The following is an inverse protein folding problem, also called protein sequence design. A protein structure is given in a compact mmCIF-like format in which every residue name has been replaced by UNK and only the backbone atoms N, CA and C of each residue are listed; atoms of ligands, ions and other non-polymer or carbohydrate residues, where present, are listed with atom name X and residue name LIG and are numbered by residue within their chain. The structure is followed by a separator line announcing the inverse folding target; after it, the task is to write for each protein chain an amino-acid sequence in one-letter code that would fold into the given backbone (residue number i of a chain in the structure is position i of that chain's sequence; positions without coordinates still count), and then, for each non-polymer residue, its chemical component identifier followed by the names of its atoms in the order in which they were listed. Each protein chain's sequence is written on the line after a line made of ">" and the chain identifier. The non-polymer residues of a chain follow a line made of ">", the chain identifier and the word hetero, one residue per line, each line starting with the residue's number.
data_IF_156970777263
#
_entry.id   IF_156970777263
#
_cell.length_a   1.000
_cell.length_b   1.000
_cell.length_c   1.000
_cell.angle_alpha   90.00
_cell.angle_beta   90.00
_cell.angle_gamma   90.00
#
_symmetry.space_group_name_H-M   'P 1'
#
loop_
_entity.id
_entity.type
_entity.pdbx_description
1 polymer ?
#
# COMPACT_ATOMS: atom_id res chain seq x y z
N UNK A 1 4.82 71.72 -3.17
CA UNK A 1 3.45 71.82 -2.47
C UNK A 1 2.67 71.40 -3.25
N UNK A 2 1.94 70.35 -3.27
CA UNK A 2 0.34 69.74 -3.43
C UNK A 2 -0.08 68.42 -3.37
N UNK A 3 -1.15 68.05 -2.68
CA UNK A 3 -1.81 66.89 -2.60
C UNK A 3 -2.25 66.43 -3.63
N UNK A 4 -2.26 65.17 -3.73
CA UNK A 4 -3.61 64.40 -4.27
C UNK A 4 -3.81 63.13 -3.66
N UNK A 5 -5.35 62.81 -3.62
CA UNK A 5 -5.94 62.01 -3.05
C UNK A 5 -6.46 61.41 -4.13
N UNK A 6 -6.40 60.31 -4.21
CA UNK A 6 -6.75 59.34 -4.98
C UNK A 6 -7.62 57.36 -4.55
N UNK A 7 -8.17 56.96 -4.13
CA UNK A 7 -8.27 55.90 -3.93
C UNK A 7 -7.90 54.80 -4.94
N UNK A 8 -7.46 53.55 -4.28
CA UNK A 8 -7.62 52.26 -4.60
C UNK A 8 -6.52 50.87 -3.83
N UNK A 9 -7.14 50.16 -3.43
CA UNK A 9 -7.14 49.03 -3.10
C UNK A 9 -5.63 48.43 -3.42
N UNK A 10 -5.56 47.81 -2.03
CA UNK A 10 -4.21 46.81 -1.94
C UNK A 10 -5.14 45.37 -2.12
N UNK A 11 -4.29 44.86 -3.03
CA UNK A 11 -4.01 43.70 -3.64
C UNK A 11 -2.74 42.88 -3.10
N UNK A 12 -2.49 43.19 -2.05
CA UNK A 12 -0.86 42.24 -1.65
C UNK A 12 -1.49 41.00 -1.95
N UNK A 13 -0.88 40.17 -3.23
CA UNK A 13 -0.78 38.88 -3.18
C UNK A 13 0.12 37.98 -2.51
N UNK A 14 -0.41 37.43 -1.41
CA UNK A 14 0.13 36.14 -0.65
C UNK A 14 0.40 35.03 -1.20
N UNK A 15 1.49 34.63 -2.19
CA UNK A 15 1.85 33.39 -2.73
C UNK A 15 2.57 32.49 -1.34
N UNK A 16 1.76 31.78 -1.08
CA UNK A 16 2.11 30.77 -0.30
C UNK A 16 2.36 29.69 -1.11
N UNK A 17 3.41 29.77 -0.92
CA UNK A 17 4.45 28.49 -1.36
C UNK A 17 3.87 26.90 -0.34
N UNK A 18 2.91 26.36 -0.83
CA UNK A 18 2.01 25.33 -0.29
C UNK A 18 3.58 24.27 -1.17
N UNK A 19 4.23 23.70 -0.11
CA UNK A 19 5.33 22.53 -1.12
C UNK A 19 4.44 21.54 -1.16
N UNK A 20 4.12 20.81 -2.76
CA UNK A 20 3.29 19.74 -2.24
C UNK A 20 3.55 18.64 -1.48
N UNK A 21 2.46 18.67 -0.67
CA UNK A 21 2.74 17.59 0.55
C UNK A 21 2.51 16.30 -0.77
N UNK A 22 3.86 15.55 -0.39
CA UNK A 22 3.98 14.19 -1.40
C UNK A 22 3.04 13.04 -0.52
N UNK A 23 1.44 13.47 -0.84
CA UNK A 23 0.48 12.40 -0.36
C UNK A 23 1.21 11.12 -1.32
N UNK A 24 2.18 10.68 -0.23
CA UNK A 24 2.45 9.18 -0.35
C UNK A 24 1.47 8.47 0.01
N UNK A 25 0.27 8.64 -0.64
CA UNK A 25 -0.26 7.17 -0.85
C UNK A 25 0.12 6.29 -0.84
N UNK A 26 0.30 5.94 0.15
CA UNK A 26 0.81 3.88 0.81
C UNK A 26 -0.08 3.14 -0.01
N UNK A 27 -0.77 3.41 -1.22
CA UNK A 27 -0.80 2.22 -2.66
C UNK A 27 0.18 1.17 -1.91
N UNK A 28 -0.10 0.41 -0.87
CA UNK A 28 0.91 -0.57 -0.59
C UNK A 28 0.73 -1.20 -2.18
N UNK A 29 1.38 -1.81 -2.85
CA UNK A 29 1.43 -2.36 -4.01
C UNK A 29 0.34 -4.13 -3.57
N UNK A 30 -1.03 -3.68 -4.20
CA UNK A 30 -1.79 -5.28 -3.88
C UNK A 30 -0.80 -6.05 -4.46
N UNK A 31 -0.46 -7.28 -3.43
CA UNK A 31 0.28 -8.50 -4.03
C UNK A 31 -0.40 -9.67 -4.06
N UNK A 32 -0.86 -9.45 -5.72
CA UNK A 32 -1.55 -10.38 -6.58
C UNK A 32 -1.57 -10.63 -7.62
N UNK A 33 -1.29 -11.46 -7.72
CA UNK A 33 -1.19 -12.75 -9.11
C UNK A 33 -2.08 -11.64 -10.87
N UNK A 34 -0.94 -11.29 -11.03
CA UNK A 34 -1.78 -10.89 -12.65
C UNK A 34 -2.65 -11.78 -13.43
N UNK A 35 -3.46 -11.26 -13.83
CA UNK A 35 -4.34 -12.25 -14.91
C UNK A 35 -4.88 -11.01 -16.11
N UNK A 36 -5.05 -11.77 -17.27
CA UNK A 36 -5.73 -10.59 -17.90
C UNK A 36 -7.22 -11.16 -17.95
N UNK A 37 -7.72 -9.55 -18.37
CA UNK A 37 -9.41 -9.54 -18.15
C UNK A 37 -10.06 -10.45 -18.60
N UNK A 38 -10.80 -11.63 -17.87
CA UNK A 38 -11.70 -12.82 -18.67
C UNK A 38 -10.62 -14.01 -18.83
N UNK A 39 -9.85 -14.38 -17.90
CA UNK A 39 -9.50 -15.41 -17.76
C UNK A 39 -8.12 -15.49 -16.37
N UNK A 40 -8.52 -17.13 -16.03
CA UNK A 40 -7.72 -17.09 -14.53
C UNK A 40 -6.24 -16.81 -14.51
N UNK A 41 -5.12 -16.63 -13.88
CA UNK A 41 -3.71 -16.27 -13.36
C UNK A 41 -3.45 -17.51 -14.04
N UNK A 42 -2.23 -17.25 -14.92
CA UNK A 42 -1.46 -18.30 -15.41
C UNK A 42 -0.18 -18.43 -14.41
N UNK A 43 -0.29 -17.89 -13.85
CA UNK A 43 0.75 -18.19 -12.26
C UNK A 43 0.98 -19.45 -11.43
N UNK A 44 -0.20 -19.88 -11.14
CA UNK A 44 -0.12 -21.55 -10.50
C UNK A 44 0.50 -22.04 -11.62
N UNK A 45 0.20 -22.23 -12.72
CA UNK A 45 0.69 -23.02 -13.36
C UNK A 45 2.44 -22.63 -14.04
N UNK A 46 2.77 -21.49 -13.89
CA UNK A 46 4.52 -21.09 -14.00
C UNK A 46 5.31 -20.99 -12.61
N UNK A 47 4.55 -21.24 -11.40
CA UNK A 47 5.16 -20.97 -10.13
C UNK A 47 6.43 -22.20 -10.08
N UNK A 48 6.49 -22.92 -11.16
CA UNK A 48 8.09 -23.49 -11.00
C UNK A 48 9.18 -22.81 -11.80
N UNK A 49 8.76 -21.23 -12.71
CA UNK A 49 9.76 -20.56 -13.23
C UNK A 49 10.28 -19.47 -12.25
N UNK A 50 9.29 -19.28 -10.92
CA UNK A 50 9.85 -18.75 -10.39
C UNK A 50 11.34 -18.38 -10.03
N UNK A 51 12.53 -19.45 -9.36
CA UNK A 51 13.38 -19.17 -9.18
C UNK A 51 14.35 -19.42 -10.59
N UNK A 52 13.58 -20.06 -11.61
CA UNK A 52 14.50 -19.37 -12.59
C UNK A 52 15.61 -18.22 -13.08
N UNK A 53 16.43 -17.67 -13.09
CA UNK A 53 17.19 -16.49 -13.32
C UNK A 53 16.46 -15.69 -14.38
N UNK A 54 15.78 -15.97 -15.36
CA UNK A 54 15.36 -15.69 -16.95
C UNK A 54 14.18 -15.06 -16.35
N UNK A 55 13.31 -16.17 -15.75
CA UNK A 55 11.93 -15.65 -15.33
C UNK A 55 12.04 -14.80 -13.78
N UNK A 56 13.26 -14.57 -13.13
CA UNK A 56 12.76 -14.33 -12.01
C UNK A 56 12.13 -12.61 -11.67
N UNK A 57 12.48 -12.15 -12.55
CA UNK A 57 12.37 -10.49 -12.55
C UNK A 57 10.62 -10.21 -13.13
N UNK A 58 10.72 -11.28 -14.38
CA UNK A 58 9.12 -11.42 -14.73
C UNK A 58 8.09 -12.16 -13.65
N UNK A 59 8.46 -13.30 -13.06
CA UNK A 59 7.53 -13.79 -11.90
C UNK A 59 7.60 -13.01 -10.87
N UNK A 60 8.27 -12.12 -10.56
CA UNK A 60 8.04 -10.98 -9.23
C UNK A 60 7.05 -10.18 -9.41
N UNK A 61 7.24 -9.18 -11.00
CA UNK A 61 6.00 -8.60 -11.43
C UNK A 61 4.64 -8.96 -11.38
N UNK A 62 4.94 -10.11 -11.89
CA UNK A 62 3.35 -10.62 -12.72
C UNK A 62 2.64 -11.76 -11.72
N UNK A 63 3.36 -12.36 -10.82
CA UNK A 63 2.94 -13.67 -9.98
C UNK A 63 3.72 -13.08 -8.50
N UNK A 64 3.73 -12.11 -8.05
CA UNK A 64 4.66 -11.66 -6.83
C UNK A 64 3.70 -12.73 -5.67
N UNK A 65 2.67 -12.56 -5.38
CA UNK A 65 1.99 -13.77 -4.24
C UNK A 65 2.02 -15.33 -4.83
N UNK A 66 1.91 -15.96 -6.03
CA UNK A 66 2.55 -17.17 -6.62
C UNK A 66 3.72 -17.62 -6.04
N UNK A 67 4.96 -16.30 -6.27
CA UNK A 67 5.82 -16.49 -5.99
C UNK A 67 6.99 -16.52 -4.38
N UNK A 68 5.74 -15.86 -3.51
CA UNK A 68 6.21 -15.80 -2.02
C UNK A 68 7.22 -14.35 -2.07
N UNK A 69 6.80 -13.19 -2.87
CA UNK A 69 7.68 -12.42 -3.59
C UNK A 69 7.37 -11.05 -3.10
N UNK A 70 6.20 -10.88 -2.88
CA UNK A 70 4.90 -9.40 -1.96
C UNK A 70 6.38 -8.76 -1.41
N UNK A 71 6.27 -7.36 -1.33
CA UNK A 71 7.47 -6.50 -0.73
C UNK A 71 6.85 -6.73 1.12
N UNK A 72 7.10 -6.93 2.11
CA UNK A 72 6.94 -7.14 3.24
C UNK A 72 6.71 -8.78 3.77
N UNK A 73 7.62 -9.31 2.69
CA UNK A 73 7.67 -10.86 3.38
C UNK A 73 8.71 -11.23 3.84
N UNK A 74 9.79 -10.37 4.45
CA UNK A 74 10.28 -10.94 5.47
C UNK A 74 9.90 -11.10 7.12
N UNK A 75 9.48 -12.55 6.93
CA UNK A 75 8.97 -13.09 8.22
C UNK A 75 10.51 -13.42 9.31
N UNK A 76 11.10 -12.88 8.67
CA UNK A 76 12.68 -13.16 9.64
C UNK A 76 12.51 -12.16 10.91
N UNK A 77 11.93 -11.27 10.73
CA UNK A 77 11.27 -10.57 11.74
C UNK A 77 10.06 -10.80 12.21
N UNK A 78 9.99 -11.52 13.19
CA UNK A 78 8.35 -11.63 13.77
C UNK A 78 7.62 -10.12 14.29
N UNK A 79 6.77 -9.84 13.24
CA UNK A 79 5.85 -9.08 13.43
C UNK A 79 5.35 -8.86 15.15
N UNK A 80 5.82 -7.67 15.29
CA UNK A 80 5.12 -7.45 16.70
C UNK A 80 4.10 -8.20 17.08
N UNK A 81 3.69 -8.87 17.90
CA UNK A 81 2.25 -9.24 17.98
C UNK A 81 1.38 -8.36 18.60
N UNK A 82 0.90 -7.19 17.74
CA UNK A 82 -0.39 -6.23 18.16
C UNK A 82 -0.45 -5.89 16.78
N UNK A 83 -2.03 -5.58 16.74
CA UNK A 83 -2.80 -4.58 16.07
C UNK A 83 -2.05 -3.31 15.80
N UNK A 84 -2.21 -2.65 14.37
CA UNK A 84 -1.67 -1.81 13.98
C UNK A 84 -2.77 -0.62 14.44
N UNK A 85 -2.45 0.54 14.61
CA UNK A 85 -3.22 1.69 14.53
C UNK A 85 -3.47 3.00 13.72
N UNK A 86 -4.24 3.37 13.13
CA UNK A 86 -4.35 4.84 12.38
C UNK A 86 -3.15 5.61 13.22
N UNK A 87 -3.06 7.04 12.32
CA UNK A 87 -2.29 8.10 13.15
C UNK A 87 -3.65 8.93 14.33
N UNK A 88 -4.73 8.31 14.16
CA UNK A 88 -6.07 8.93 15.30
C UNK A 88 -6.07 7.80 16.87
N UNK A 89 -4.99 6.97 16.75
CA UNK A 89 -5.40 5.79 17.26
C UNK A 89 -6.32 4.99 17.28
N UNK A 90 -7.08 4.58 15.62
CA UNK A 90 -8.47 3.60 15.55
C UNK A 90 -7.54 2.61 15.11
N UNK A 91 -7.81 1.20 14.98
CA UNK A 91 -7.94 0.19 14.43
C UNK A 91 -9.14 -0.45 13.53
N UNK A 92 -9.12 -0.40 12.50
CA UNK A 92 -10.56 -1.24 12.10
C UNK A 92 -10.43 -2.64 11.60
N UNK A 93 -8.94 -3.14 12.36
CA UNK A 93 -8.95 -4.96 12.16
C UNK A 93 -10.08 -5.69 12.93
N UNK A 94 -11.23 -5.28 13.65
CA UNK A 94 -12.58 -5.69 14.06
C UNK A 94 -13.07 -5.97 12.64
N UNK A 95 -13.30 -4.89 12.05
CA UNK A 95 -14.54 -4.74 11.01
C UNK A 95 -13.90 -5.55 9.96
N UNK A 96 -12.95 -5.41 9.93
CA UNK A 96 -12.16 -6.26 9.01
C UNK A 96 -11.90 -7.79 9.14
N UNK A 97 -12.27 -8.20 10.19
CA UNK A 97 -11.55 -9.57 10.44
C UNK A 97 -11.82 -10.68 9.55
N UNK A 98 -13.03 -10.50 8.62
CA UNK A 98 -13.49 -11.20 7.72
C UNK A 98 -12.38 -11.68 6.51
N UNK A 99 -11.59 -10.54 6.48
CA UNK A 99 -10.24 -10.90 5.40
C UNK A 99 -8.84 -11.53 6.02
N UNK A 100 -9.20 -12.10 6.63
CA UNK A 100 -7.88 -13.06 7.31
C UNK A 100 -7.90 -14.06 6.56
N UNK A 101 -9.44 -15.03 6.17
CA UNK A 101 -9.56 -16.23 5.44
C UNK A 101 -9.50 -15.36 4.27
N UNK A 102 -9.54 -14.19 3.61
CA UNK A 102 -9.16 -14.13 2.12
C UNK A 102 -7.52 -13.93 1.49
N UNK A 103 -7.37 -14.44 0.59
CA UNK A 103 -5.94 -14.95 0.51
C UNK A 103 -5.54 -13.87 -0.55
N UNK A 104 -6.40 -13.00 -0.91
CA UNK A 104 -5.61 -11.47 -1.57
C UNK A 104 -5.25 -10.38 -0.03
N UNK A 105 -6.29 -10.25 0.63
CA UNK A 105 -6.16 -9.25 1.71
C UNK A 105 -5.12 -10.25 2.82
N UNK A 106 -4.99 -11.96 3.06
CA UNK A 106 -3.97 -12.28 3.87
C UNK A 106 -2.76 -11.71 4.31
N UNK A 107 -2.03 -10.84 3.40
CA UNK A 107 -0.68 -10.45 3.35
C UNK A 107 -0.88 -9.16 4.35
N UNK A 108 -1.60 -7.88 3.91
CA UNK A 108 -1.98 -7.07 5.00
C UNK A 108 -2.96 -7.54 6.16
N UNK A 109 -3.29 -8.48 6.44
CA UNK A 109 -3.89 -8.76 7.42
C UNK A 109 -2.81 -9.51 8.26
N UNK A 110 -1.93 -10.09 7.85
CA UNK A 110 -0.72 -10.29 8.41
C UNK A 110 0.35 -9.39 9.24
N UNK A 111 0.52 -8.33 8.27
CA UNK A 111 1.17 -7.09 8.74
C UNK A 111 0.63 -6.02 9.51
N UNK A 112 -0.85 -5.80 9.37
CA UNK A 112 -1.37 -4.79 10.47
C UNK A 112 -2.36 -5.22 11.46
N UNK A 113 -2.60 -6.83 11.46
CA UNK A 113 -4.07 -7.52 11.97
C UNK A 113 -3.50 -8.54 12.87
N UNK A 114 -2.05 -8.97 13.34
CA UNK A 114 -1.92 -10.20 13.70
C UNK A 114 -2.20 -10.45 14.22
N UNK A 115 -3.17 -10.10 15.77
CA UNK A 115 -3.47 -10.46 16.37
C UNK A 115 -4.87 -10.78 16.45
N UNK A 116 -5.84 -9.80 15.96
CA UNK A 116 -7.20 -10.03 15.12
C UNK A 116 -7.24 -11.08 14.35
N UNK A 117 -5.90 -11.59 13.59
CA UNK A 117 -6.21 -12.88 12.64
C UNK A 117 -5.61 -14.16 13.09
N UNK A 118 -5.23 -13.77 14.66
CA UNK A 118 -4.42 -15.01 15.33
C UNK A 118 -2.86 -15.65 14.21
N UNK A 119 -2.12 -14.87 14.02
CA UNK A 119 -1.15 -14.91 13.15
C UNK A 119 0.19 -14.82 14.24
N UNK A 120 -0.07 -14.35 15.01
CA UNK A 120 0.98 -14.59 16.51
C UNK A 120 -0.34 -15.50 17.41
#
# INVERSE_FOLDING_TARGET
>A
MYTIVGLNFSIQTTITTTLPAATTTTTTPECVDHSTPGRDSDCPRAKYLCNDPLYYELMTEQCPLTCNRCPGTDFTRLPACFDRTAADGTSNCASVAYLCQNSLYRRIMMEQCPRTCNYC
#
